data_IF_387117813145
#
_entry.id   IF_387117813145
#
_cell.length_a   1.000
_cell.length_b   1.000
_cell.length_c   1.000
_cell.angle_alpha   90.00
_cell.angle_beta   90.00
_cell.angle_gamma   90.00
#
_symmetry.space_group_name_H-M   'P 1'
#
loop_
_entity.id
_entity.type
_entity.pdbx_description
1 polymer ?
#
# COMPACT_ATOMS: atom_id res chain seq x y z
N UNK A 1 -24.83 -30.50 17.79
CA UNK A 1 -25.19 -29.26 18.32
C UNK A 1 -24.58 -28.48 17.47
N UNK A 2 -24.46 -27.86 16.93
CA UNK A 2 -23.94 -26.26 16.25
C UNK A 2 -23.81 -25.41 17.19
N UNK A 3 -22.54 -25.11 17.98
CA UNK A 3 -22.44 -23.66 18.81
C UNK A 3 -22.57 -22.53 18.06
N UNK A 4 -22.86 -21.30 18.73
CA UNK A 4 -23.96 -20.25 17.74
C UNK A 4 -22.16 -19.46 17.95
N UNK A 5 -22.17 -18.75 16.28
CA UNK A 5 -21.36 -17.82 16.28
C UNK A 5 -21.32 -16.51 17.23
N UNK A 6 -20.15 -15.86 17.77
CA UNK A 6 -21.06 -14.95 18.81
C UNK A 6 -21.54 -13.65 17.82
N UNK A 7 -22.34 -13.32 18.15
CA UNK A 7 -23.01 -11.67 17.22
C UNK A 7 -22.42 -10.97 17.74
N UNK A 8 -21.58 -10.32 16.88
CA UNK A 8 -20.48 -8.80 17.58
C UNK A 8 -21.71 -7.79 17.84
N UNK A 9 -21.18 -7.26 19.16
CA UNK A 9 -22.29 -6.65 19.18
C UNK A 9 -22.46 -5.07 18.45
N UNK A 10 -23.65 -4.27 17.62
CA UNK A 10 -23.85 -3.34 17.11
C UNK A 10 -23.88 -2.51 17.89
N UNK A 11 -23.55 -1.70 18.84
CA UNK A 11 -23.30 -1.15 19.12
C UNK A 11 -21.79 -0.19 18.89
N UNK A 12 -21.22 -0.52 17.57
CA UNK A 12 -20.69 0.78 16.76
C UNK A 12 -21.49 2.45 16.81
N UNK A 13 -21.19 3.29 17.55
CA UNK A 13 -22.00 4.94 16.97
C UNK A 13 -21.77 4.63 16.20
N UNK A 14 -22.71 6.39 16.36
CA UNK A 14 -22.91 6.78 14.80
C UNK A 14 -21.88 7.36 13.67
N UNK A 15 -22.26 6.73 12.41
CA UNK A 15 -21.11 7.63 11.76
C UNK A 15 -20.19 8.63 12.16
N UNK A 16 -20.59 10.15 12.47
CA UNK A 16 -19.91 11.04 13.45
C UNK A 16 -19.09 10.37 14.50
N UNK A 17 -19.21 9.70 15.48
CA UNK A 17 -18.40 9.10 16.35
C UNK A 17 -17.71 8.36 16.19
N UNK A 18 -17.89 7.56 14.99
CA UNK A 18 -16.28 6.38 14.35
C UNK A 18 -15.47 7.55 13.60
N UNK A 19 -15.99 8.35 13.30
CA UNK A 19 -14.84 9.42 12.55
C UNK A 19 -14.11 10.12 13.68
N UNK A 20 -14.87 10.76 14.59
CA UNK A 20 -14.03 11.38 15.46
C UNK A 20 -13.22 10.44 16.55
N UNK A 21 -13.75 9.29 16.42
CA UNK A 21 -12.65 8.05 17.37
C UNK A 21 -11.40 7.87 16.16
N UNK A 22 -11.62 7.46 15.00
CA UNK A 22 -10.36 7.47 14.10
C UNK A 22 -9.59 8.57 14.15
N UNK A 23 -9.78 10.11 13.92
CA UNK A 23 -9.28 11.28 14.02
C UNK A 23 -8.13 11.23 15.39
N UNK A 24 -9.33 10.86 16.51
CA UNK A 24 -8.28 10.93 18.04
C UNK A 24 -7.49 9.89 18.31
N UNK A 25 -7.39 7.91 17.53
CA UNK A 25 -6.43 7.13 17.50
C UNK A 25 -5.18 7.80 16.18
N UNK A 26 -5.33 8.92 15.22
CA UNK A 26 -4.48 9.36 14.03
C UNK A 26 -3.83 10.45 15.08
N UNK A 27 -3.98 11.02 15.81
CA UNK A 27 -3.53 11.80 16.89
C UNK A 27 -2.34 11.37 18.17
N UNK A 28 -3.13 9.99 18.53
CA UNK A 28 -2.56 9.44 19.39
C UNK A 28 -1.12 8.77 18.72
N UNK A 29 -1.41 8.27 17.79
CA UNK A 29 -0.29 7.30 16.89
C UNK A 29 0.80 8.67 16.36
N UNK A 30 0.12 9.62 16.21
CA UNK A 30 1.34 10.79 15.38
C UNK A 30 2.32 11.69 16.53
N UNK A 31 1.50 11.99 17.66
CA UNK A 31 2.03 12.46 18.86
C UNK A 31 3.03 11.13 19.42
N UNK A 32 2.52 10.21 19.89
CA UNK A 32 3.48 8.92 20.56
C UNK A 32 4.84 8.69 19.39
N UNK A 33 4.38 8.53 17.84
CA UNK A 33 5.85 8.52 16.97
C UNK A 33 6.95 9.84 17.06
N UNK A 34 6.50 11.09 17.63
CA UNK A 34 7.02 12.45 17.33
C UNK A 34 7.80 12.08 19.16
N UNK A 35 6.99 11.99 20.51
CA UNK A 35 7.41 11.60 21.65
C UNK A 35 8.23 10.71 21.51
N UNK A 36 8.41 9.63 20.72
CA UNK A 36 9.51 8.38 20.93
C UNK A 36 10.68 8.66 19.92
N UNK A 37 10.25 9.96 19.29
CA UNK A 37 11.58 10.23 18.13
C UNK A 37 12.05 9.37 17.09
N UNK A 38 10.69 8.73 16.77
CA UNK A 38 11.42 7.46 15.54
C UNK A 38 10.38 8.15 14.08
N UNK A 39 9.86 9.21 14.54
CA UNK A 39 9.08 10.52 13.07
C UNK A 39 10.43 10.45 12.47
N UNK A 40 10.57 10.07 10.89
CA UNK A 40 11.42 10.45 9.98
C UNK A 40 10.79 11.50 9.46
N UNK A 41 11.96 12.05 8.70
CA UNK A 41 11.44 13.51 7.95
C UNK A 41 10.34 12.70 6.58
N UNK A 42 9.24 13.41 6.18
CA UNK A 42 9.02 15.21 6.72
C UNK A 42 8.23 14.94 7.90
N UNK A 43 8.15 14.23 8.92
CA UNK A 43 7.42 13.89 9.99
C UNK A 43 6.42 13.24 10.05
N UNK A 44 5.44 12.86 11.38
CA UNK A 44 4.16 12.28 11.09
C UNK A 44 2.90 12.98 11.08
N UNK A 45 2.97 13.98 11.51
CA UNK A 45 1.71 14.31 11.83
C UNK A 45 0.81 14.51 10.26
N UNK A 46 -0.76 14.29 9.96
CA UNK A 46 -1.93 14.71 8.98
C UNK A 46 -0.59 13.30 7.54
N UNK A 47 0.40 12.66 7.93
CA UNK A 47 0.80 11.92 7.09
C UNK A 47 0.45 10.41 6.97
N UNK A 48 0.79 9.27 6.14
CA UNK A 48 1.16 8.04 6.43
C UNK A 48 2.73 8.30 6.85
N UNK A 49 3.17 7.83 8.10
CA UNK A 49 4.15 8.53 8.33
C UNK A 49 5.90 7.39 8.24
N UNK A 50 6.46 8.17 7.59
CA UNK A 50 7.87 7.66 7.63
C UNK A 50 8.64 7.22 8.94
N UNK A 51 9.32 6.47 8.99
CA UNK A 51 9.75 6.00 10.40
C UNK A 51 11.22 5.32 10.51
N UNK A 52 11.66 5.58 11.49
CA UNK A 52 12.99 5.27 12.08
C UNK A 52 12.99 2.84 11.81
N UNK A 53 13.38 2.59 10.87
CA UNK A 53 13.42 1.49 10.65
C UNK A 53 12.34 0.74 9.39
N UNK A 54 12.30 2.01 8.93
CA UNK A 54 10.86 1.27 7.30
C UNK A 54 12.13 0.85 6.37
N UNK A 55 13.16 0.88 6.45
CA UNK A 55 14.44 -0.12 5.50
C UNK A 55 14.38 -1.63 6.28
N UNK A 56 14.72 -1.69 7.60
CA UNK A 56 13.91 -2.93 7.89
C UNK A 56 12.74 -3.87 7.68
N UNK A 57 12.03 -2.82 7.59
CA UNK A 57 10.39 -3.80 8.01
C UNK A 57 10.46 -3.88 5.96
N UNK A 58 11.05 -2.79 4.83
CA UNK A 58 11.14 -3.55 3.91
C UNK A 58 11.99 -4.79 3.33
N UNK A 59 13.13 -5.30 4.21
CA UNK A 59 13.54 -6.67 4.12
C UNK A 59 12.77 -7.37 4.48
N UNK A 60 12.37 -7.47 5.79
CA UNK A 60 11.14 -8.17 6.17
C UNK A 60 10.45 -8.98 5.39
N UNK A 61 9.31 -7.93 4.52
CA UNK A 61 8.72 -7.83 3.70
C UNK A 61 9.51 -8.38 2.52
N UNK A 62 10.28 -8.11 2.19
CA UNK A 62 11.51 -9.00 1.04
C UNK A 62 11.41 -10.18 1.24
N UNK A 63 11.98 -10.64 2.25
CA UNK A 63 11.65 -12.04 2.83
C UNK A 63 10.28 -13.46 3.23
N UNK A 64 9.04 -12.47 2.56
CA UNK A 64 8.35 -12.78 2.93
C UNK A 64 8.28 -13.88 1.29
N UNK A 65 6.96 -15.09 1.34
CA UNK A 65 6.71 -16.33 0.42
C UNK A 65 5.91 -15.30 -0.31
N UNK A 66 4.95 -14.81 0.13
CA UNK A 66 4.12 -13.25 -0.57
C UNK A 66 4.89 -12.58 -2.16
N UNK A 67 6.04 -12.36 -1.17
CA UNK A 67 7.05 -10.96 -1.89
C UNK A 67 7.76 -11.67 -3.28
N UNK A 68 7.98 -12.89 -2.81
CA UNK A 68 8.79 -14.01 -3.50
C UNK A 68 8.44 -14.34 -5.10
N UNK A 69 6.87 -14.65 -4.70
CA UNK A 69 5.83 -15.18 -5.68
C UNK A 69 5.50 -13.78 -6.53
N UNK A 70 5.29 -12.57 -6.06
CA UNK A 70 4.69 -11.70 -6.66
C UNK A 70 6.27 -11.23 -7.50
N UNK A 71 5.62 -10.92 -9.33
CA UNK A 71 6.05 -9.94 -9.88
C UNK A 71 5.57 -8.93 -10.27
N UNK A 72 4.58 -8.22 -9.70
CA UNK A 72 3.78 -6.91 -9.98
C UNK A 72 3.71 -6.29 -8.65
N UNK A 73 4.05 -5.37 -8.20
CA UNK A 73 3.49 -4.60 -6.88
C UNK A 73 2.51 -3.49 -7.49
N UNK A 74 1.63 -3.14 -6.16
CA UNK A 74 1.32 -1.78 -5.88
C UNK A 74 1.53 -1.42 -4.99
N UNK A 75 1.92 0.22 -5.31
CA UNK A 75 2.58 1.01 -3.67
C UNK A 75 2.15 2.06 -3.74
N UNK A 76 1.97 2.87 -2.65
CA UNK A 76 1.58 4.43 -1.84
C UNK A 76 2.94 5.59 -2.77
N UNK A 77 2.82 6.46 -2.96
CA UNK A 77 3.93 7.27 -3.27
C UNK A 77 4.63 7.52 -1.56
N UNK A 78 4.32 7.08 -0.50
CA UNK A 78 4.38 7.81 0.81
C UNK A 78 5.82 7.47 0.95
N UNK A 79 7.13 8.68 1.86
CA UNK A 79 8.42 8.02 1.99
C UNK A 79 8.56 6.81 2.89
N UNK A 80 7.69 6.27 3.61
CA UNK A 80 7.78 4.61 4.61
C UNK A 80 7.80 3.67 3.26
N UNK A 81 7.30 3.87 2.16
CA UNK A 81 6.95 2.64 1.30
C UNK A 81 8.04 2.96 0.32
N UNK A 82 9.32 4.16 0.21
CA UNK A 82 10.40 4.32 -0.58
C UNK A 82 11.21 2.98 -0.41
N UNK A 83 11.53 2.32 0.38
CA UNK A 83 12.36 0.96 0.49
C UNK A 83 11.66 -0.06 -0.38
N UNK A 84 10.56 -0.49 0.41
CA UNK A 84 9.75 -1.07 -0.60
C UNK A 84 10.12 -1.29 -2.09
N UNK A 85 9.65 0.21 -2.49
CA UNK A 85 9.57 0.22 -4.08
C UNK A 85 10.66 -0.17 -4.84
N UNK A 86 12.02 0.10 -3.94
CA UNK A 86 13.16 0.30 -4.58
C UNK A 86 13.62 -0.93 -4.49
N UNK A 87 13.23 -1.94 -3.12
CA UNK A 87 13.54 -3.03 -3.51
C UNK A 87 12.77 -4.40 -4.44
N UNK A 88 11.66 -3.34 -4.68
CA UNK A 88 11.01 -4.20 -5.66
C UNK A 88 11.62 -4.43 -7.35
N UNK A 89 12.10 -3.04 -7.65
CA UNK A 89 12.83 -3.17 -8.47
C UNK A 89 13.74 -3.40 -8.89
N UNK A 90 14.91 -3.65 -7.70
CA UNK A 90 16.20 -4.00 -7.09
C UNK A 90 15.94 -5.96 -7.54
N UNK A 91 14.63 -6.07 -7.39
CA UNK A 91 14.56 -7.53 -7.57
C UNK A 91 13.72 -7.90 -9.03
N UNK A 92 13.71 -7.46 -9.67
CA UNK A 92 13.42 -7.24 -11.01
C UNK A 92 11.45 -7.52 -11.39
N UNK A 93 11.13 -6.49 -10.16
CA UNK A 93 9.01 -6.05 -10.15
C UNK A 93 8.82 -5.07 -10.70
N UNK A 94 7.79 -5.10 -11.92
CA UNK A 94 6.99 -4.01 -11.79
C UNK A 94 6.29 -3.42 -10.44
N UNK A 95 6.67 -2.03 -10.85
CA UNK A 95 5.78 -1.26 -9.64
C UNK A 95 4.63 -0.61 -10.19
N UNK A 96 3.77 -0.24 -9.83
CA UNK A 96 2.43 0.57 -10.00
C UNK A 96 2.53 1.51 -8.87
N UNK A 97 2.70 2.94 -8.67
CA UNK A 97 2.87 3.54 -7.90
C UNK A 97 1.62 4.77 -8.10
N UNK A 98 0.85 5.26 -7.37
CA UNK A 98 -0.49 6.36 -7.89
C UNK A 98 0.36 7.74 -7.98
N UNK A 99 0.11 8.69 -8.82
CA UNK A 99 0.55 10.16 -9.09
C UNK A 99 -0.02 10.74 -7.83
N UNK A 100 0.49 11.72 -7.59
CA UNK A 100 0.44 12.26 -6.27
C UNK A 100 -0.76 13.36 -6.81
N UNK A 101 -1.72 12.87 -6.40
CA UNK A 101 -3.33 13.61 -6.40
C UNK A 101 -4.31 13.34 -7.34
N UNK A 102 -3.84 11.91 -8.10
CA UNK A 102 -4.76 11.22 -8.76
C UNK A 102 -5.22 11.90 -10.10
N UNK A 103 -4.66 12.91 -10.53
CA UNK A 103 -4.80 14.11 -11.54
C UNK A 103 -4.86 13.11 -13.35
N UNK A 104 -6.52 13.26 -13.51
CA UNK A 104 -6.03 12.86 -14.80
C UNK A 104 -6.09 11.71 -15.79
N UNK A 105 -6.56 11.21 -16.50
CA UNK A 105 -6.74 9.42 -16.73
C UNK A 105 -5.97 8.86 -16.60
N UNK A 106 -4.76 9.08 -16.60
CA UNK A 106 -3.19 8.17 -16.40
C UNK A 106 -3.07 8.32 -14.76
N UNK A 107 -3.86 7.89 -13.85
CA UNK A 107 -3.06 8.15 -12.45
C UNK A 107 -2.09 6.97 -11.75
N UNK A 108 -1.51 6.66 -12.67
CA UNK A 108 -0.45 5.86 -12.01
C UNK A 108 0.67 5.87 -12.82
N UNK A 109 2.14 5.50 -11.97
CA UNK A 109 3.45 5.30 -12.80
C UNK A 109 3.61 3.66 -12.91
N UNK A 110 4.17 3.51 -14.09
CA UNK A 110 4.60 2.64 -14.05
C UNK A 110 6.06 2.21 -14.27
N UNK A 111 6.53 1.81 -13.27
CA UNK A 111 7.90 1.26 -13.05
C UNK A 111 8.61 0.07 -13.77
N UNK A 112 8.89 0.26 -14.79
CA UNK A 112 9.62 -1.30 -15.08
C UNK A 112 11.03 -1.29 -15.07
N UNK A 113 11.30 -2.35 -14.18
CA UNK A 113 13.05 -2.42 -13.87
C UNK A 113 13.83 -2.50 -15.11
N UNK A 114 13.11 -3.24 -15.95
CA UNK A 114 14.11 -3.43 -17.54
C UNK A 114 14.65 -2.01 -18.37
N UNK A 115 13.48 -1.14 -18.08
CA UNK A 115 13.71 0.41 -18.51
C UNK A 115 13.56 1.28 -17.60
N UNK A 116 14.32 1.28 -16.53
CA UNK A 116 15.19 2.54 -15.68
C UNK A 116 16.07 3.56 -16.10
N UNK A 117 15.64 4.99 -16.11
CA UNK A 117 16.55 5.81 -17.00
C UNK A 117 17.07 6.80 -15.66
N UNK A 118 17.15 5.88 -14.55
CA UNK A 118 17.63 6.16 -12.63
C UNK A 118 17.88 4.89 -11.86
N UNK A 119 18.72 4.86 -11.44
CA UNK A 119 19.11 3.74 -10.43
C UNK A 119 17.79 3.34 -9.36
N UNK A 120 17.20 2.04 -9.13
CA UNK A 120 16.18 1.93 -8.46
C UNK A 120 15.60 3.25 -7.14
N UNK A 121 16.47 3.10 -6.33
CA UNK A 121 16.44 4.20 -5.28
C UNK A 121 15.59 5.45 -5.81
N UNK A 122 16.51 5.73 -6.44
CA UNK A 122 16.37 7.25 -7.37
C UNK A 122 14.28 7.12 -8.10
N UNK A 123 14.77 5.96 -8.88
CA UNK A 123 13.43 5.85 -9.87
C UNK A 123 11.96 6.11 -9.19
N UNK A 124 12.23 4.87 -7.80
CA UNK A 124 11.10 4.96 -6.46
C UNK A 124 10.69 5.99 -5.94
N UNK A 125 10.96 7.12 -6.31
CA UNK A 125 11.09 8.04 -5.56
C UNK A 125 9.96 9.08 -6.24
N UNK A 126 9.30 9.55 -5.69
CA UNK A 126 7.76 10.69 -6.51
C UNK A 126 8.74 11.39 -7.95
N UNK A 127 9.64 12.06 -7.59
CA UNK A 127 10.43 12.71 -8.56
C UNK A 127 11.60 12.25 -9.55
N UNK A 128 11.73 10.91 -9.35
CA UNK A 128 12.32 10.16 -10.07
C UNK A 128 11.19 9.95 -10.89
N UNK A 129 9.89 9.20 -10.55
CA UNK A 129 9.08 8.27 -11.25
C UNK A 129 8.15 9.33 -11.97
N UNK A 130 8.25 10.92 -11.91
CA UNK A 130 7.99 11.90 -12.63
C UNK A 130 8.43 12.29 -13.64
N UNK A 131 9.92 11.98 -13.84
CA UNK A 131 10.87 11.88 -15.04
C UNK A 131 10.73 10.76 -16.07
N UNK A 132 10.78 9.76 -15.01
CA UNK A 132 11.24 8.47 -16.08
C UNK A 132 10.29 7.14 -15.96
N UNK A 133 9.34 7.27 -15.25
CA UNK A 133 8.24 6.61 -14.80
C UNK A 133 7.30 6.81 -16.57
N UNK A 134 6.56 5.75 -17.21
CA UNK A 134 5.45 5.95 -17.79
C UNK A 134 4.50 6.14 -16.89
N UNK A 135 3.42 7.16 -17.55
CA UNK A 135 2.01 7.11 -17.05
C UNK A 135 1.12 6.14 -17.82
N UNK A 136 0.19 5.84 -16.89
CA UNK A 136 -0.67 4.69 -17.14
C UNK A 136 -2.08 4.86 -16.52
N UNK A 137 -3.46 4.46 -17.38
CA UNK A 137 -4.62 4.52 -17.17
C UNK A 137 -5.08 3.23 -15.93
N UNK A 138 -6.18 2.97 -15.72
CA UNK A 138 -6.26 1.57 -15.05
C UNK A 138 -6.57 0.48 -16.23
N UNK A 139 -6.89 0.55 -17.07
CA UNK A 139 -7.11 -0.40 -18.66
C UNK A 139 -5.26 -0.69 -19.14
N UNK A 140 -4.38 -0.19 -19.07
CA UNK A 140 -3.11 -0.52 -19.20
C UNK A 140 -2.42 -1.07 -17.88
N UNK A 141 -2.95 -1.21 -16.61
CA UNK A 141 -2.34 -2.02 -15.58
C UNK A 141 -2.29 -3.31 -15.84
N UNK A 142 -1.08 -4.68 -15.74
CA UNK A 142 -1.30 -5.71 -15.47
C UNK A 142 -2.05 -6.20 -14.39
N UNK A 143 -2.28 -7.21 -14.77
CA UNK A 143 -2.78 -7.74 -12.71
C UNK A 143 -1.53 -7.59 -11.69
N UNK A 144 -2.15 -7.10 -10.62
CA UNK A 144 -1.62 -6.82 -9.18
C UNK A 144 -1.24 -8.08 -8.22
N UNK A 145 0.25 -8.71 -8.30
CA UNK A 145 0.02 -9.46 -7.50
C UNK A 145 0.39 -9.02 -5.70
N UNK A 146 0.62 -8.01 -5.57
CA UNK A 146 0.93 -7.96 -3.87
C UNK A 146 0.59 -5.94 -4.35
N UNK A 147 0.00 -6.06 -3.33
CA UNK A 147 -0.80 -4.26 -3.12
C UNK A 147 -0.09 -4.16 -1.85
N UNK A 148 0.79 -3.30 -1.24
CA UNK A 148 1.66 -2.43 -0.09
C UNK A 148 0.37 -0.97 0.17
N UNK A 149 0.19 -0.99 1.36
CA UNK A 149 -0.83 -0.03 1.60
C UNK A 149 -0.13 0.58 2.54
N UNK A 150 -0.35 2.07 2.74
CA UNK A 150 0.62 3.35 3.80
C UNK A 150 -0.48 2.95 4.74
N UNK A 151 -0.72 3.03 6.09
CA UNK A 151 -1.00 3.28 7.20
C UNK A 151 -0.15 3.66 7.88
N UNK A 152 -1.48 4.49 8.91
CA UNK A 152 -1.04 5.45 9.87
C UNK A 152 -0.79 4.43 11.22
N UNK A 153 -2.07 3.40 10.93
CA UNK A 153 -1.83 2.35 12.16
C UNK A 153 -2.57 1.05 11.66
N UNK A 154 -2.17 -0.12 12.15
CA UNK A 154 -2.41 -1.32 11.66
C UNK A 154 -2.45 -2.27 13.16
N UNK A 155 -4.02 -2.92 13.08
CA UNK A 155 -4.85 -4.22 14.19
C UNK A 155 -3.79 -5.03 13.83
N UNK A 156 -4.06 -6.05 14.47
CA UNK A 156 -3.70 -7.59 14.73
C UNK A 156 -4.76 -7.91 13.76
N UNK A 157 -6.04 -7.93 13.74
CA UNK A 157 -7.01 -8.42 12.80
C UNK A 157 -6.83 -7.99 11.65
N UNK A 158 -6.10 -7.57 10.81
CA UNK A 158 -5.88 -6.75 9.94
C UNK A 158 -6.50 -5.40 9.47
N UNK A 159 -7.41 -4.60 10.38
CA UNK A 159 -8.30 -3.90 10.44
C UNK A 159 -6.78 -2.77 9.89
N UNK A 160 -7.21 -1.55 9.51
CA UNK A 160 -5.98 -0.68 9.05
C UNK A 160 -6.60 0.92 9.20
N UNK A 161 -5.45 1.94 9.72
CA UNK A 161 -6.23 3.15 9.91
C UNK A 161 -5.22 4.71 8.35
N UNK A 162 -6.05 4.67 7.36
CA UNK A 162 -5.32 5.34 7.10
C UNK A 162 -5.48 6.88 7.67
N UNK A 163 -4.63 8.09 6.81
CA UNK A 163 -4.14 9.23 7.33
C UNK A 163 -5.64 10.13 7.05
N UNK A 164 -6.72 9.77 6.67
CA UNK A 164 -7.67 10.32 6.73
C UNK A 164 -8.50 10.71 5.30
N UNK A 165 -7.52 10.40 4.57
CA UNK A 165 -7.96 11.25 3.04
C UNK A 165 -8.99 10.10 1.76
N UNK A 166 -8.82 8.96 2.11
CA UNK A 166 -9.41 7.69 1.50
C UNK A 166 -9.37 7.54 -0.22
N UNK A 167 -8.23 8.28 -0.60
CA UNK A 167 -7.30 7.93 -1.59
C UNK A 167 -6.68 6.44 -1.45
N UNK A 168 -6.30 5.73 -0.84
CA UNK A 168 -5.53 4.55 -1.06
C UNK A 168 -7.13 3.84 -1.07
N UNK A 169 -8.06 3.39 0.30
CA UNK A 169 -9.08 2.91 -0.46
C UNK A 169 -9.92 2.91 -1.77
N UNK A 170 -9.97 3.82 -1.89
CA UNK A 170 -10.01 4.12 -3.55
C UNK A 170 -9.78 3.61 -4.40
N UNK A 171 -7.86 3.92 -4.57
CA UNK A 171 -7.97 2.90 -5.76
C UNK A 171 -7.39 1.27 -5.17
N UNK A 172 -7.90 0.66 -4.03
CA UNK A 172 -8.04 -0.18 -3.85
C UNK A 172 -9.32 -1.21 -4.70
N UNK A 173 -10.56 0.06 -3.94
CA UNK A 173 -11.52 -0.26 -4.83
C UNK A 173 -11.84 -0.41 -6.09
N UNK A 174 -11.15 0.64 -7.16
CA UNK A 174 -11.07 0.60 -8.45
C UNK A 174 -10.43 -0.62 -8.59
N UNK A 175 -9.51 -0.86 -8.61
CA UNK A 175 -8.31 -1.55 -8.66
C UNK A 175 -8.92 -3.30 -9.07
N UNK A 176 -10.25 -3.49 -7.61
CA UNK A 176 -10.56 -4.91 -7.54
C UNK A 176 -11.85 -4.79 -8.51
N UNK A 177 -12.70 -3.41 -8.74
CA UNK A 177 -13.44 -3.99 -9.66
C UNK A 177 -13.26 -3.82 -10.90
N UNK A 178 -11.72 -3.24 -11.36
CA UNK A 178 -11.41 -3.45 -12.60
C UNK A 178 -10.88 -5.13 -12.72
N UNK A 179 -11.07 -5.93 -11.50
CA UNK A 179 -9.79 -6.83 -12.00
C UNK A 179 -8.50 -7.29 -12.05
N UNK A 180 -7.92 -6.17 -11.15
CA UNK A 180 -6.66 -6.00 -11.12
C UNK A 180 -6.18 -6.79 -10.13
N UNK A 181 -6.86 -6.65 -9.24
CA UNK A 181 -6.76 -7.14 -7.56
C UNK A 181 -7.44 -8.70 -7.31
N UNK A 182 -6.67 -9.85 -7.45
CA UNK A 182 -7.37 -10.38 -7.29
C UNK A 182 -7.92 -10.67 -5.76
N UNK A 183 -9.15 -12.12 -5.14
CA UNK A 183 -9.26 -12.11 -4.34
C UNK A 183 -8.37 -11.76 -2.94
N UNK A 184 -8.34 -10.89 -2.24
CA UNK A 184 -7.34 -10.65 -1.24
C UNK A 184 -7.65 -11.80 -0.15
N UNK A 185 -6.59 -12.52 0.02
CA UNK A 185 -6.55 -12.98 1.50
C UNK A 185 -5.59 -12.28 2.34
N UNK A 186 -5.77 -12.16 3.86
CA UNK A 186 -5.03 -11.34 4.39
C UNK A 186 -3.39 -12.90 4.75
N UNK A 187 -2.46 -11.89 3.90
CA UNK A 187 -0.86 -12.31 5.03
C UNK A 187 -1.02 -14.33 4.07
N UNK A 188 -0.53 -13.64 3.22
CA UNK A 188 0.48 -15.14 2.61
C UNK A 188 -0.43 -16.02 2.57
N UNK A 189 -1.38 -16.33 2.05
CA UNK A 189 -2.38 -18.04 1.86
C UNK A 189 -2.36 -17.43 0.17
N UNK A 190 -1.63 -18.30 -0.98
CA UNK A 190 -1.96 -18.89 -2.28
C UNK A 190 -3.54 -19.14 -1.87
N UNK A 191 -4.28 -18.08 -3.54
CA UNK A 191 -5.16 -18.65 -3.25
C UNK A 191 -5.44 -19.81 -4.45
N UNK A 192 -6.13 -20.42 -4.17
CA UNK A 192 -6.21 -21.88 -4.83
C UNK A 192 -7.12 -21.58 -6.54
N UNK A 193 -6.36 -21.30 -7.73
CA UNK A 193 -7.04 -21.59 -8.69
C UNK A 193 -6.98 -19.88 -9.61
N UNK A 194 -6.49 -19.48 -10.47
CA UNK A 194 -6.15 -19.01 -11.05
C UNK A 194 -5.55 -20.05 -12.68
N UNK A 195 -6.53 -19.96 -13.55
CA UNK A 195 -6.24 -20.55 -14.59
C UNK A 195 -5.36 -20.42 -15.24
N UNK A 196 -4.28 -21.03 -15.53
CA UNK A 196 -3.10 -20.56 -16.73
C UNK A 196 -3.58 -19.93 -18.01
N UNK A 197 -3.00 -18.65 -18.65
CA UNK A 197 -3.53 -18.45 -19.80
C UNK A 197 -2.59 -19.47 -20.58
N UNK A 198 -2.82 -20.51 -21.28
CA UNK A 198 -2.48 -21.03 -21.94
C UNK A 198 -2.64 -20.56 -23.33
N UNK A 199 -1.95 -20.05 -24.33
CA UNK A 199 -2.28 -19.60 -25.81
C UNK A 199 -1.18 -18.66 -26.02
#
# INVERSE_FOLDING_TARGET
MARPVPRHDRDAGGPAEVLAAKAALRQEIWSAMSAAKVARFPGAAGRIPNFTGAEAAAERLRAMPVWQAAGTLKANPDSAQLPVRQRALEDGKTVYMAVPRLAGPEPFFALDPDHLSDPPRKAASISGASRSARRVGMADLSAVDLVVMGSVAAGEDGARLGKGGGFADLEFALATAAGLIGPVGLAGRPVPGRPGRDG
#
